data_IF_687781944527
#
_entry.id   IF_687781944527
#
_cell.length_a   1.000
_cell.length_b   1.000
_cell.length_c   1.000
_cell.angle_alpha   90.00
_cell.angle_beta   90.00
_cell.angle_gamma   90.00
#
_symmetry.space_group_name_H-M   'P 1'
#
loop_
_entity.id
_entity.type
_entity.pdbx_description
1 polymer ?
#
# COMPACT_ATOMS: atom_id res chain seq x y z
N UNK A 1 16.41 -67.57 68.82
CA UNK A 1 15.96 -68.34 67.54
C UNK A 1 15.61 -67.37 66.42
N UNK A 2 16.27 -67.21 65.57
CA UNK A 2 15.74 -67.42 64.16
C UNK A 2 15.04 -65.98 63.67
N UNK A 3 14.65 -65.44 62.65
CA UNK A 3 15.74 -65.42 61.32
C UNK A 3 15.53 -64.25 61.06
N UNK A 4 16.40 -63.68 60.11
CA UNK A 4 16.49 -62.73 58.80
C UNK A 4 15.82 -62.54 58.34
N UNK A 5 15.90 -61.56 57.79
CA UNK A 5 17.04 -61.15 55.76
C UNK A 5 16.02 -59.78 55.61
N UNK A 6 17.23 -58.81 55.29
CA UNK A 6 17.39 -57.66 54.26
C UNK A 6 17.22 -56.45 53.79
N UNK A 7 16.93 -55.15 53.84
CA UNK A 7 17.88 -54.28 53.14
C UNK A 7 16.39 -53.60 52.36
N UNK A 8 17.00 -51.97 52.15
CA UNK A 8 18.21 -51.24 51.90
C UNK A 8 17.39 -50.06 51.66
N UNK A 9 18.46 -48.84 51.96
CA UNK A 9 18.47 -47.39 51.42
C UNK A 9 17.84 -46.40 52.25
N UNK A 10 18.50 -45.10 52.88
CA UNK A 10 19.51 -44.71 53.04
C UNK A 10 19.51 -43.49 52.62
N UNK A 11 19.66 -42.48 53.43
CA UNK A 11 20.49 -41.10 52.97
C UNK A 11 19.44 -39.85 52.83
N UNK A 12 19.20 -39.17 53.64
CA UNK A 12 19.55 -37.51 53.83
C UNK A 12 19.30 -36.57 52.88
N UNK A 13 18.23 -35.50 52.49
CA UNK A 13 18.43 -34.17 51.92
C UNK A 13 20.11 -33.57 51.65
N UNK A 14 19.42 -33.20 50.42
CA UNK A 14 20.37 -32.10 49.79
C UNK A 14 19.75 -31.44 48.70
N UNK A 15 20.02 -29.78 48.82
CA UNK A 15 20.04 -29.20 47.65
C UNK A 15 18.90 -29.10 46.51
N UNK A 16 18.27 -28.00 46.37
CA UNK A 16 18.00 -26.57 45.42
C UNK A 16 19.11 -26.68 44.64
N UNK A 17 19.35 -27.14 43.23
CA UNK A 17 19.93 -26.74 42.26
C UNK A 17 19.16 -26.67 40.78
N UNK A 18 17.74 -25.81 41.06
CA UNK A 18 17.23 -25.33 39.53
C UNK A 18 18.64 -24.50 38.94
N UNK A 19 19.43 -25.23 38.11
CA UNK A 19 20.17 -24.46 37.39
C UNK A 19 20.13 -23.28 37.03
N UNK A 20 21.05 -21.87 37.71
CA UNK A 20 20.90 -20.64 37.04
C UNK A 20 21.55 -20.39 35.84
N UNK A 21 22.39 -21.44 35.62
CA UNK A 21 22.49 -21.76 34.29
C UNK A 21 22.25 -21.99 33.17
N UNK A 22 21.27 -22.66 33.41
CA UNK A 22 19.75 -22.38 31.99
C UNK A 22 18.94 -21.71 32.19
N UNK A 23 18.59 -20.74 32.94
CA UNK A 23 18.25 -19.31 33.30
C UNK A 23 19.03 -18.18 32.49
N UNK A 24 20.41 -18.01 32.42
CA UNK A 24 21.70 -17.38 31.77
C UNK A 24 21.32 -17.52 29.96
N UNK A 25 21.55 -18.71 29.90
CA UNK A 25 21.52 -19.66 28.62
C UNK A 25 20.43 -18.91 27.90
N UNK A 26 19.35 -19.17 28.68
CA UNK A 26 17.61 -18.90 27.78
C UNK A 26 18.01 -17.71 27.55
N UNK A 27 18.65 -16.80 28.67
CA UNK A 27 18.27 -15.60 28.47
C UNK A 27 19.29 -15.29 27.40
N UNK A 28 20.69 -15.92 27.25
CA UNK A 28 21.86 -15.28 26.24
C UNK A 28 21.07 -15.63 24.79
N UNK A 29 20.09 -16.77 24.67
CA UNK A 29 19.51 -17.13 23.32
C UNK A 29 18.52 -16.18 23.07
N UNK A 30 17.86 -15.71 24.15
CA UNK A 30 16.65 -15.24 23.67
C UNK A 30 17.43 -13.08 23.17
N UNK A 31 18.67 -13.02 23.59
CA UNK A 31 19.42 -11.76 22.65
C UNK A 31 19.66 -11.80 21.38
N UNK A 32 19.75 -13.14 20.94
CA UNK A 32 20.49 -13.61 19.69
C UNK A 32 19.24 -13.59 18.48
N UNK A 33 17.94 -13.71 18.58
CA UNK A 33 16.85 -13.66 18.28
C UNK A 33 16.68 -12.83 16.62
N UNK A 34 16.84 -13.59 15.56
CA UNK A 34 16.86 -11.91 14.71
C UNK A 34 15.50 -12.45 13.93
N UNK A 35 15.05 -11.27 13.26
CA UNK A 35 13.42 -11.38 12.93
C UNK A 35 13.77 -11.34 11.11
N UNK A 36 13.39 -12.47 10.35
CA UNK A 36 13.16 -12.35 8.96
C UNK A 36 12.14 -11.99 8.28
N UNK A 37 12.32 -10.38 7.46
CA UNK A 37 11.67 -9.77 6.92
C UNK A 37 12.05 -10.62 4.93
N UNK A 38 10.96 -10.94 4.67
CA UNK A 38 10.57 -11.20 3.22
C UNK A 38 10.38 -10.14 2.30
N UNK A 39 10.93 -9.51 1.59
CA UNK A 39 10.92 -8.49 0.75
C UNK A 39 9.41 -9.06 -0.38
N UNK A 40 8.37 -8.91 -0.28
CA UNK A 40 6.99 -9.58 -0.97
C UNK A 40 7.51 -9.56 -2.70
N UNK A 41 8.26 -9.00 -3.13
CA UNK A 41 8.32 -8.92 -4.90
C UNK A 41 9.98 -9.36 -5.37
N UNK A 42 11.05 -9.25 -4.74
CA UNK A 42 12.24 -9.43 -4.96
C UNK A 42 12.79 -10.78 -4.21
N UNK A 43 11.96 -11.45 -2.81
CA UNK A 43 12.32 -12.43 -2.51
C UNK A 43 13.60 -11.77 -1.12
N UNK A 44 13.88 -10.81 -1.19
CA UNK A 44 15.20 -10.56 -0.36
C UNK A 44 14.68 -10.63 0.63
N UNK A 45 15.51 -11.70 1.51
CA UNK A 45 15.52 -11.38 2.99
C UNK A 45 16.28 -10.38 4.10
N UNK A 46 16.21 -9.73 4.28
CA UNK A 46 16.48 -8.81 5.42
C UNK A 46 16.15 -9.36 7.47
N UNK A 47 17.56 -9.87 7.40
CA UNK A 47 17.66 -9.75 8.47
C UNK A 47 17.87 -9.04 10.23
N UNK A 48 17.22 -9.06 10.80
CA UNK A 48 16.99 -8.39 12.02
C UNK A 48 17.13 -8.76 13.35
N UNK A 49 18.25 -8.01 14.18
CA UNK A 49 18.32 -8.31 15.39
C UNK A 49 16.89 -8.01 16.53
N UNK A 50 16.40 -9.13 16.99
CA UNK A 50 15.27 -8.68 18.19
C UNK A 50 16.39 -7.89 19.87
N UNK A 51 15.30 -7.18 20.22
CA UNK A 51 14.35 -6.26 20.18
C UNK A 51 14.14 -5.31 18.63
N UNK A 52 13.24 -5.38 18.12
CA UNK A 52 13.23 -4.45 16.89
C UNK A 52 13.66 -2.85 17.32
N UNK A 53 14.05 -2.04 16.69
CA UNK A 53 14.22 -0.66 17.60
C UNK A 53 12.85 -0.33 17.55
N UNK A 54 12.39 0.32 18.62
CA UNK A 54 11.33 1.34 18.98
C UNK A 54 11.09 2.71 17.80
N UNK A 55 11.89 2.61 17.05
CA UNK A 55 11.86 3.68 15.51
C UNK A 55 11.57 2.86 14.59
N UNK A 56 10.18 3.28 13.95
CA UNK A 56 9.93 1.94 13.17
C UNK A 56 10.85 1.80 11.49
N UNK A 57 11.49 0.84 11.29
CA UNK A 57 12.38 0.32 10.28
C UNK A 57 11.48 0.31 9.18
N UNK A 58 12.11 1.14 8.42
CA UNK A 58 11.88 1.45 6.75
C UNK A 58 12.40 0.48 6.30
N UNK A 59 11.82 -0.33 5.57
CA UNK A 59 12.22 -1.40 4.81
C UNK A 59 12.48 -0.84 3.18
N UNK A 60 11.88 0.08 2.91
CA UNK A 60 11.70 1.00 1.36
C UNK A 60 13.42 1.46 1.12
N UNK A 61 13.80 2.09 2.56
CA UNK A 61 15.13 2.48 1.85
C UNK A 61 16.91 2.40 1.47
N UNK A 62 16.48 0.62 1.15
CA UNK A 62 17.77 0.02 1.03
C UNK A 62 17.18 -0.75 -0.37
N UNK A 63 16.48 -0.11 -1.52
CA UNK A 63 15.68 -0.56 -2.79
C UNK A 63 17.03 0.39 -4.02
N UNK A 64 17.38 -0.23 -4.60
CA UNK A 64 17.37 -0.03 -6.07
C UNK A 64 16.71 0.62 -6.90
N UNK A 65 16.95 1.34 -8.73
CA UNK A 65 15.79 2.29 -8.28
C UNK A 65 14.50 1.42 -9.67
N UNK A 66 14.90 0.30 -10.16
CA UNK A 66 14.50 -0.75 -10.57
C UNK A 66 13.44 -1.37 -9.78
N UNK A 67 14.05 -1.87 -8.37
CA UNK A 67 13.36 -2.87 -7.16
C UNK A 67 12.20 -1.40 -6.84
N UNK A 68 12.67 -0.28 -6.78
CA UNK A 68 11.29 0.80 -6.64
C UNK A 68 10.06 0.64 -7.36
N UNK A 69 10.57 1.17 -8.86
CA UNK A 69 9.29 0.97 -9.46
C UNK A 69 8.79 -0.62 -9.71
N UNK A 70 9.40 -1.88 -9.45
CA UNK A 70 8.86 -3.23 -9.22
C UNK A 70 8.04 -2.99 -7.88
N UNK A 71 8.69 -2.57 -6.64
CA UNK A 71 7.59 -2.17 -5.39
C UNK A 71 6.81 -1.24 -5.91
N UNK A 72 6.84 -0.16 -5.88
CA UNK A 72 5.63 0.43 -5.84
C UNK A 72 4.29 0.14 -7.00
N UNK A 73 4.74 -0.42 -8.09
CA UNK A 73 3.48 -2.01 -8.94
C UNK A 73 2.96 -2.01 -8.07
N UNK A 74 3.98 -3.15 -7.18
CA UNK A 74 3.67 -4.03 -6.14
C UNK A 74 2.65 -4.08 -5.33
N UNK A 75 2.97 -2.60 -4.71
CA UNK A 75 1.95 -1.92 -3.46
C UNK A 75 0.75 -1.23 -3.91
N UNK A 76 1.00 -1.03 -5.26
CA UNK A 76 -0.25 -0.35 -5.37
C UNK A 76 -1.47 -1.43 -6.61
N UNK A 77 -0.82 -2.71 -6.96
CA UNK A 77 -1.47 -3.65 -7.02
C UNK A 77 -2.35 -4.62 -6.11
N UNK A 78 -1.49 -4.42 -5.08
CA UNK A 78 -2.11 -4.83 -3.28
C UNK A 78 -3.16 -3.57 -3.16
N UNK A 79 -2.62 -2.32 -3.09
CA UNK A 79 -3.88 -1.66 -2.60
C UNK A 79 -5.49 -1.78 -3.62
N UNK A 80 -5.44 -2.31 -4.72
CA UNK A 80 -6.26 -2.77 -5.61
C UNK A 80 -6.79 -3.89 -5.08
N UNK A 81 -6.29 -4.83 -5.27
CA UNK A 81 -6.79 -6.30 -5.04
C UNK A 81 -7.66 -6.37 -3.61
N UNK A 82 -7.15 -5.25 -2.43
CA UNK A 82 -7.77 -5.06 -1.25
C UNK A 82 -9.06 -4.36 -1.00
N UNK A 83 -9.04 -3.71 -1.75
CA UNK A 83 -9.91 -2.54 -2.30
C UNK A 83 -11.03 -2.89 -3.02
N UNK A 84 -10.70 -3.21 -4.76
CA UNK A 84 -11.87 -3.60 -5.56
C UNK A 84 -12.26 -5.28 -5.22
N UNK A 85 -13.20 -5.05 -4.36
CA UNK A 85 -13.74 -6.98 -4.39
C UNK A 85 -14.94 -7.17 -4.92
N UNK A 86 -15.32 -6.58 -5.57
CA UNK A 86 -16.28 -7.00 -7.09
C UNK A 86 -15.69 -6.38 -8.30
N UNK A 87 -14.64 -6.50 -9.04
CA UNK A 87 -14.37 -5.45 -10.43
C UNK A 87 -15.63 -5.76 -10.91
N UNK A 88 -16.75 -6.84 -11.86
CA UNK A 88 -17.28 -6.43 -12.40
C UNK A 88 -18.73 -5.44 -12.09
N UNK A 89 -18.69 -4.77 -10.83
CA UNK A 89 -19.28 -3.59 -10.62
C UNK A 89 -19.15 -2.37 -11.16
N UNK A 90 -17.88 -2.07 -11.17
CA UNK A 90 -17.06 -1.26 -12.07
C UNK A 90 -17.67 -1.21 -13.49
N UNK A 91 -17.81 -2.15 -13.95
CA UNK A 91 -18.38 -2.51 -15.43
C UNK A 91 -19.92 -2.13 -15.75
N UNK A 92 -20.70 -1.77 -14.49
CA UNK A 92 -22.50 -1.51 -14.89
C UNK A 92 -22.87 -0.24 -15.33
N UNK A 93 -22.09 0.00 -16.52
CA UNK A 93 -22.77 1.00 -17.47
C UNK A 93 -23.75 0.53 -18.34
N UNK A 94 -24.52 1.56 -18.08
CA UNK A 94 -26.00 0.95 -19.21
C UNK A 94 -25.37 0.52 -20.49
N UNK A 95 -26.58 -1.05 -20.65
CA UNK A 95 -26.19 -1.92 -21.63
C UNK A 95 -26.81 -0.72 -22.86
N UNK A 96 -26.32 -0.76 -24.26
CA UNK A 96 -26.09 -0.22 -25.59
C UNK A 96 -24.91 0.97 -25.55
N UNK A 97 -24.22 0.95 -24.41
CA UNK A 97 -22.40 1.76 -25.27
C UNK A 97 -21.68 0.54 -24.70
N UNK A 98 -20.29 0.37 -25.59
CA UNK A 98 -19.83 -0.86 -25.30
C UNK A 98 -18.61 -0.34 -24.18
N UNK A 99 -19.35 0.21 -23.19
CA UNK A 99 -19.08 0.92 -22.08
C UNK A 99 -17.64 0.40 -21.09
N UNK A 100 -16.81 -0.63 -21.41
CA UNK A 100 -15.94 -1.28 -20.46
C UNK A 100 -15.08 -0.09 -19.52
N UNK A 101 -15.35 -0.32 -18.63
CA UNK A 101 -14.43 0.47 -17.63
C UNK A 101 -13.35 0.44 -17.79
N UNK A 102 -12.96 1.90 -18.52
CA UNK A 102 -11.67 1.76 -19.04
C UNK A 102 -10.30 2.35 -17.62
N UNK A 103 -10.13 1.26 -17.03
CA UNK A 103 -9.09 1.09 -16.07
C UNK A 103 -7.86 1.66 -16.93
N UNK A 104 -6.99 3.00 -16.99
CA UNK A 104 -5.76 3.19 -17.00
C UNK A 104 -4.53 2.26 -16.34
N UNK A 105 -4.11 1.26 -17.62
CA UNK A 105 -3.01 0.69 -16.90
C UNK A 105 -1.80 1.62 -15.85
N UNK A 106 -0.78 1.14 -15.06
CA UNK A 106 -0.12 1.17 -14.61
C UNK A 106 1.18 1.65 -15.91
N UNK A 107 1.40 1.17 -16.65
CA UNK A 107 2.40 1.05 -17.74
C UNK A 107 2.35 2.35 -18.69
N UNK A 108 0.36 2.02 -18.94
CA UNK A 108 0.45 3.41 -19.41
C UNK A 108 0.72 4.79 -18.16
N UNK A 109 0.06 4.80 -17.58
CA UNK A 109 0.02 5.72 -16.49
C UNK A 109 1.90 6.29 -16.40
N UNK A 110 2.58 5.13 -16.52
CA UNK A 110 4.23 5.51 -16.33
C UNK A 110 4.46 6.06 -17.50
N UNK A 111 4.25 5.72 -19.07
CA UNK A 111 4.41 6.45 -19.80
C UNK A 111 3.86 8.22 -20.30
N UNK A 112 2.90 8.19 -19.62
CA UNK A 112 2.14 9.43 -19.82
C UNK A 112 3.29 10.49 -18.56
N UNK A 113 3.97 9.88 -17.37
CA UNK A 113 4.51 10.30 -16.81
C UNK A 113 5.99 10.94 -16.86
N UNK A 114 6.24 10.19 -18.08
CA UNK A 114 8.01 10.11 -18.66
C UNK A 114 7.88 11.28 -19.53
N UNK A 115 6.13 11.49 -20.19
CA UNK A 115 6.23 12.46 -21.15
C UNK A 115 5.84 14.09 -20.79
N UNK A 116 5.26 14.02 -19.59
CA UNK A 116 4.71 14.44 -18.50
C UNK A 116 5.30 14.78 -17.38
N UNK A 117 6.97 14.95 -17.31
CA UNK A 117 7.44 15.17 -15.50
C UNK A 117 6.88 16.13 -15.05
N UNK A 118 6.44 15.49 -13.31
CA UNK A 118 5.29 16.39 -12.83
C UNK A 118 6.74 16.99 -11.47
N UNK A 119 6.52 18.24 -11.18
CA UNK A 119 7.27 18.84 -10.16
C UNK A 119 6.57 19.46 -9.24
N UNK A 120 7.30 19.87 -8.07
CA UNK A 120 6.70 20.20 -6.41
C UNK A 120 5.47 21.41 -6.68
N UNK A 121 5.47 22.05 -8.26
CA UNK A 121 4.82 23.21 -8.10
C UNK A 121 3.50 22.62 -8.95
N UNK A 122 3.47 21.23 -9.44
CA UNK A 122 2.31 21.11 -10.46
C UNK A 122 1.04 20.32 -9.67
N UNK A 123 -0.17 20.81 -10.02
CA UNK A 123 -1.13 20.35 -9.73
C UNK A 123 -1.72 19.50 -10.75
N UNK A 124 -2.28 18.36 -10.23
CA UNK A 124 -2.65 16.75 -11.34
C UNK A 124 -4.20 16.78 -10.86
N UNK A 125 -4.83 17.00 -11.98
CA UNK A 125 -6.13 16.73 -11.55
C UNK A 125 -6.70 15.98 -12.95
N UNK A 126 -7.66 14.50 -11.87
CA UNK A 126 -7.97 13.35 -12.90
C UNK A 126 -9.61 13.65 -13.01
N UNK A 127 -10.28 13.83 -13.92
CA UNK A 127 -11.46 13.94 -13.86
C UNK A 127 -12.21 12.72 -14.48
N UNK A 128 -13.24 12.32 -14.10
CA UNK A 128 -13.72 10.61 -14.13
C UNK A 128 -12.64 9.42 -13.44
N UNK A 129 -11.99 9.64 -12.68
CA UNK A 129 -10.67 9.36 -11.91
C UNK A 129 -11.35 7.81 -11.54
N UNK A 130 -12.52 7.17 -11.42
CA UNK A 130 -13.06 5.79 -10.87
C UNK A 130 -12.68 6.06 -9.84
N UNK A 131 -11.88 4.38 -9.50
CA UNK A 131 -11.45 3.75 -8.64
C UNK A 131 -10.04 4.66 -7.92
N UNK A 132 -9.16 5.71 -8.64
CA UNK A 132 -8.16 6.78 -8.16
C UNK A 132 -6.79 5.86 -8.67
N UNK A 133 -6.86 5.52 -9.35
CA UNK A 133 -5.55 4.53 -9.86
C UNK A 133 -4.53 4.83 -10.34
N UNK A 134 -4.86 6.06 -11.15
CA UNK A 134 -3.75 7.16 -11.62
C UNK A 134 -3.19 8.10 -10.77
N UNK A 135 -4.83 9.23 -10.03
CA UNK A 135 -4.08 9.69 -8.77
C UNK A 135 -3.18 9.15 -7.70
N UNK A 136 -3.42 7.91 -7.58
CA UNK A 136 -2.59 6.85 -6.54
C UNK A 136 -0.98 6.64 -6.84
N UNK A 137 -0.91 6.20 -8.32
CA UNK A 137 0.20 6.11 -9.20
C UNK A 137 1.07 7.79 -8.96
N UNK A 138 0.07 8.94 -9.48
CA UNK A 138 1.29 9.97 -9.53
C UNK A 138 1.49 10.28 -7.86
N UNK A 139 0.93 10.14 -7.19
CA UNK A 139 1.05 10.33 -5.38
C UNK A 139 2.40 9.57 -5.09
N UNK A 140 2.55 8.02 -5.56
CA UNK A 140 3.40 7.28 -5.43
C UNK A 140 4.78 7.40 -6.19
N UNK A 141 4.93 8.19 -7.21
CA UNK A 141 5.97 7.60 -8.21
C UNK A 141 6.19 8.95 -8.52
N UNK A 142 5.85 10.04 -8.55
CA UNK A 142 6.18 11.52 -9.21
C UNK A 142 6.79 12.71 -8.23
N UNK A 143 7.05 13.76 -8.46
CA UNK A 143 7.46 14.85 -7.13
C UNK A 143 6.15 15.98 -7.16
N UNK A 144 4.70 15.47 -8.20
CA UNK A 144 3.62 16.45 -7.63
C UNK A 144 3.57 17.05 -6.59
N UNK A 145 3.02 18.51 -6.68
CA UNK A 145 2.70 19.00 -5.81
C UNK A 145 1.53 18.49 -5.02
N UNK A 146 0.23 18.24 -5.69
CA UNK A 146 -0.84 17.53 -5.52
C UNK A 146 -1.52 17.12 -6.39
N UNK A 147 -2.50 15.64 -6.15
CA UNK A 147 -2.85 14.86 -7.14
C UNK A 147 -4.27 14.86 -6.81
N UNK A 148 -5.18 15.00 -7.28
CA UNK A 148 -6.77 15.07 -7.23
C UNK A 148 -7.59 14.71 -8.43
N UNK A 149 -8.15 13.44 -7.82
CA UNK A 149 -9.33 12.45 -8.10
C UNK A 149 -10.72 13.13 -8.10
N UNK A 150 -11.70 13.25 -9.04
CA UNK A 150 -13.14 13.43 -9.06
C UNK A 150 -13.40 12.50 -9.63
N UNK A 151 -14.65 11.99 -8.74
CA UNK A 151 -15.29 10.79 -9.56
C UNK A 151 -17.48 11.00 -9.03
N UNK A 152 -17.73 10.63 -9.94
CA UNK A 152 -19.86 10.64 -9.28
C UNK A 152 -20.23 9.13 -9.59
N UNK A 153 -19.69 8.13 -10.14
CA UNK A 153 -19.58 6.89 -10.45
C UNK A 153 -20.01 5.92 -8.83
N UNK A 154 -21.00 5.57 -8.25
CA UNK A 154 -21.43 4.97 -7.28
C UNK A 154 -20.39 3.90 -7.08
N UNK A 155 -20.22 2.71 -7.48
CA UNK A 155 -18.90 2.01 -7.07
C UNK A 155 -17.77 2.10 -7.66
N UNK A 156 -16.93 2.88 -8.51
CA UNK A 156 -15.98 3.48 -8.44
C UNK A 156 -15.59 4.19 -7.37
N UNK A 157 -16.34 5.11 -6.60
CA UNK A 157 -16.13 6.39 -5.53
C UNK A 157 -16.27 5.35 -4.10
N UNK A 158 -17.11 4.34 -4.01
CA UNK A 158 -17.17 3.51 -3.12
C UNK A 158 -15.66 2.54 -2.87
N UNK A 159 -15.19 2.40 -4.09
CA UNK A 159 -14.10 1.74 -4.08
C UNK A 159 -12.54 2.90 -3.76
N UNK A 160 -12.55 3.89 -4.16
CA UNK A 160 -12.03 5.20 -3.84
C UNK A 160 -11.57 5.58 -2.83
N UNK A 161 -12.12 5.20 -2.02
CA UNK A 161 -12.88 5.45 -0.64
C UNK A 161 -11.56 4.37 0.27
N UNK A 162 -11.60 3.49 -0.53
CA UNK A 162 -11.16 2.24 0.22
C UNK A 162 -9.55 2.13 -0.50
N UNK A 163 -9.01 2.61 -1.81
CA UNK A 163 -8.04 2.69 -2.13
C UNK A 163 -7.63 3.35 -1.42
N UNK A 164 -7.83 5.12 -0.92
CA UNK A 164 -7.52 5.78 -0.29
C UNK A 164 -6.57 5.10 1.16
N UNK A 165 -7.61 4.42 2.23
CA UNK A 165 -7.48 3.64 3.31
C UNK A 165 -6.01 2.59 2.76
N UNK A 166 -6.46 1.86 2.07
CA UNK A 166 -5.35 0.21 1.55
C UNK A 166 -3.83 1.66 1.79
N UNK A 167 -3.95 2.42 0.57
CA UNK A 167 -2.55 3.25 0.09
C UNK A 167 -1.99 3.55 1.21
N UNK A 168 -2.54 4.81 2.43
CA UNK A 168 -2.70 5.03 3.33
C UNK A 168 -1.49 4.18 4.40
N UNK A 169 -2.07 3.04 4.77
CA UNK A 169 -1.87 1.86 5.41
C UNK A 169 -0.35 1.32 4.72
N UNK A 170 -0.50 0.89 3.15
CA UNK A 170 0.18 0.16 2.56
C UNK A 170 1.84 1.07 2.77
N UNK A 171 1.73 2.78 2.61
CA UNK A 171 2.69 3.14 2.71
C UNK A 171 3.25 3.58 3.81
N UNK A 172 2.87 3.70 4.95
CA UNK A 172 2.87 3.70 6.22
C UNK A 172 3.58 2.19 6.70
N UNK A 173 2.87 0.79 6.28
CA UNK A 173 3.98 -0.06 6.22
C UNK A 173 5.16 -0.48 5.87
N UNK A 174 4.87 -0.37 4.32
CA UNK A 174 6.78 -0.25 3.55
C UNK A 174 7.59 0.96 3.88
N UNK A 175 7.03 2.08 5.14
CA UNK A 175 7.86 3.15 4.68
C UNK A 175 7.91 3.93 3.73
N UNK A 176 7.00 3.82 2.79
CA UNK A 176 6.91 4.80 1.69
C UNK A 176 6.59 5.77 1.67
N UNK A 177 6.96 6.95 1.18
CA UNK A 177 6.81 8.63 1.59
C UNK A 177 5.88 8.61 0.18
N UNK A 178 4.70 8.88 0.36
CA UNK A 178 3.75 9.74 -0.71
C UNK A 178 3.36 11.20 -1.07
N UNK A 179 3.32 11.54 -2.40
CA UNK A 179 2.54 13.08 -2.37
C UNK A 179 1.53 13.38 -1.64
N UNK A 180 1.15 14.38 -1.22
CA UNK A 180 -0.49 14.50 -0.83
C UNK A 180 -1.17 14.57 -2.05
N UNK A 181 -2.37 13.91 -1.42
CA UNK A 181 -3.49 13.50 -3.04
C UNK A 181 -4.83 13.68 -2.12
N UNK A 182 -6.23 13.57 -2.71
CA UNK A 182 -7.11 13.44 -2.89
C UNK A 182 -8.32 13.10 -3.50
N UNK A 183 -8.98 11.97 -3.32
CA UNK A 183 -9.87 11.48 -4.06
C UNK A 183 -11.22 11.80 -3.28
N UNK A 184 -12.01 12.52 -4.25
CA UNK A 184 -13.43 13.22 -4.52
C UNK A 184 -14.80 12.47 -4.92
N UNK A 185 -15.78 12.65 -4.02
CA UNK A 185 -16.91 12.53 -4.61
C UNK A 185 -17.84 13.16 -5.27
N UNK A 186 -17.80 13.64 -6.58
CA UNK A 186 -18.98 14.35 -6.92
C UNK A 186 -18.58 14.59 -8.43
N UNK A 187 -19.84 15.26 -9.39
CA UNK A 187 -19.74 15.59 -10.57
C UNK A 187 -18.52 16.86 -10.57
N UNK A 188 -17.58 16.34 -11.84
CA UNK A 188 -16.59 17.73 -11.55
C UNK A 188 -16.99 18.94 -12.44
N UNK A 189 -18.46 19.05 -12.97
CA UNK A 189 -19.07 20.52 -13.43
C UNK A 189 -19.40 20.88 -12.57
N UNK A 190 -19.31 20.10 -11.19
CA UNK A 190 -20.07 21.45 -10.00
C UNK A 190 -19.22 22.46 -9.76
N UNK A 191 -19.77 23.48 -9.24
CA UNK A 191 -18.87 24.76 -9.31
C UNK A 191 -18.23 24.59 -7.85
N UNK A 192 -18.40 23.78 -7.12
CA UNK A 192 -17.23 23.43 -5.55
C UNK A 192 -15.77 23.24 -6.16
N UNK A 193 -16.31 22.56 -7.22
CA UNK A 193 -14.58 22.39 -8.14
C UNK A 193 -13.79 22.88 -8.61
N UNK A 194 -14.65 24.16 -9.00
CA UNK A 194 -13.99 25.14 -10.25
C UNK A 194 -12.67 25.08 -9.13
N UNK A 195 -12.59 25.83 -8.09
CA UNK A 195 -11.37 25.66 -7.14
C UNK A 195 -10.25 24.82 -8.06
N UNK A 196 -10.23 23.08 -8.41
CA UNK A 196 -9.27 22.51 -8.80
C UNK A 196 -8.96 22.71 -9.84
N UNK A 197 -9.98 23.14 -10.65
CA UNK A 197 -9.58 23.67 -12.00
C UNK A 197 -9.06 24.77 -12.53
N UNK A 198 -8.66 26.14 -11.14
CA UNK A 198 -8.23 26.82 -11.40
C UNK A 198 -6.26 26.91 -11.25
N UNK A 199 -6.41 26.02 -10.36
CA UNK A 199 -5.40 25.56 -9.59
C UNK A 199 -4.24 24.26 -10.56
N UNK A 200 -5.03 23.44 -11.29
CA UNK A 200 -4.53 22.37 -12.30
C UNK A 200 -3.19 22.82 -13.23
N UNK A 201 -2.21 21.86 -13.22
CA UNK A 201 -1.02 22.79 -14.04
C UNK A 201 -1.36 21.05 -15.31
N UNK A 202 -2.04 20.17 -15.34
CA UNK A 202 -1.93 18.95 -15.63
C UNK A 202 -3.61 18.59 -15.27
N UNK A 203 -4.71 18.34 -16.68
CA UNK A 203 -5.57 17.54 -16.49
C UNK A 203 -5.48 16.41 -16.91
N UNK A 204 -6.07 15.54 -16.60
CA UNK A 204 -6.30 14.30 -17.25
C UNK A 204 -7.44 13.43 -17.28
N UNK A 205 -8.09 13.08 -18.78
CA UNK A 205 -9.05 12.88 -18.56
C UNK A 205 -9.52 11.81 -19.83
N UNK A 206 -9.59 10.50 -18.82
CA UNK A 206 -10.16 8.99 -19.98
C UNK A 206 -11.14 9.51 -20.49
N UNK A 207 -10.93 9.97 -21.82
CA UNK A 207 -12.36 10.16 -22.46
C UNK A 207 -13.11 8.98 -23.30
N UNK A 208 -12.44 7.91 -23.52
CA UNK A 208 -13.31 6.63 -23.76
C UNK A 208 -14.79 5.95 -23.18
N UNK A 209 -14.45 7.02 -21.84
CA UNK A 209 -15.64 6.94 -21.04
C UNK A 209 -16.98 7.96 -20.91
N UNK A 210 -16.49 8.92 -21.91
CA UNK A 210 -17.16 10.05 -22.44
C UNK A 210 -18.07 9.89 -23.55
N UNK A 211 -19.66 10.96 -23.36
CA UNK A 211 -20.64 10.82 -24.58
C UNK A 211 -20.38 11.93 -25.19
N UNK A 212 -20.82 12.16 -26.76
CA UNK A 212 -20.43 13.07 -27.17
C UNK A 212 -20.42 14.73 -26.72
N UNK A 213 -21.51 14.89 -26.11
CA UNK A 213 -22.51 16.14 -25.08
C UNK A 213 -21.08 16.01 -24.29
N UNK A 214 -20.48 15.49 -23.07
CA UNK A 214 -19.26 16.00 -22.44
C UNK A 214 -17.86 16.59 -22.91
N UNK A 215 -17.46 15.91 -23.90
CA UNK A 215 -16.84 16.32 -24.80
C UNK A 215 -16.46 17.51 -25.19
N UNK A 216 -17.21 18.20 -25.56
CA UNK A 216 -18.05 19.87 -25.84
C UNK A 216 -17.67 20.76 -24.48
N UNK A 217 -17.74 19.93 -23.36
CA UNK A 217 -17.90 20.47 -22.37
C UNK A 217 -16.71 20.88 -22.04
N UNK A 218 -15.56 20.05 -21.82
CA UNK A 218 -14.19 19.70 -21.42
C UNK A 218 -13.01 20.34 -22.27
N UNK A 219 -13.23 20.09 -23.49
CA UNK A 219 -12.62 20.22 -24.51
C UNK A 219 -12.95 22.03 -25.23
#
# INVERSE_FOLDING_TARGET
MDAQYSDENGFNCSNTTENTSNKAENTARRKDRRIAFMHPVTGKILLLKWPLPKAGLRVATFLPPESKEVFLRHMLQQVYNYSVTQPRKLNLYTAFTPSVYGEVSYDCVSVILKQTPLGPNDYFLDLGSGVGNVVLQVAATSLCGMSVGIERAKWPIKYARRMYKHFERWSSWYGHTHRPFKLLEGDFLDVKFREHFCKATVIFVNNYAFGPELDHQVL
#
